data_IF_590430795952
#
_entry.id   IF_590430795952
#
_cell.length_a   1.000
_cell.length_b   1.000
_cell.length_c   1.000
_cell.angle_alpha   90.00
_cell.angle_beta   90.00
_cell.angle_gamma   90.00
#
_symmetry.space_group_name_H-M   'P 1'
#
loop_
_entity.id
_entity.type
_entity.pdbx_description
1 polymer ?
#
# COMPACT_ATOMS: atom_id res chain seq x y z
N UNK A 1 33.37 -27.12 -4.27
CA UNK A 1 32.35 -26.22 -4.58
C UNK A 1 31.35 -26.39 -3.20
N UNK A 2 31.27 -25.62 -2.96
CA UNK A 2 31.26 -24.82 -1.59
C UNK A 2 28.94 -25.58 -1.87
N UNK A 3 28.50 -26.22 -0.85
CA UNK A 3 27.08 -26.29 -0.84
C UNK A 3 26.43 -25.65 0.48
N UNK A 4 25.94 -24.71 0.32
CA UNK A 4 25.28 -23.83 1.28
C UNK A 4 23.98 -24.07 1.09
N UNK A 5 23.59 -24.74 2.31
CA UNK A 5 22.11 -25.53 2.85
C UNK A 5 21.65 -24.08 3.78
N UNK A 6 19.90 -24.16 3.37
CA UNK A 6 19.50 -22.80 4.00
C UNK A 6 18.79 -23.95 5.09
N UNK A 7 19.14 -24.09 6.57
CA UNK A 7 18.02 -24.26 7.54
C UNK A 7 17.19 -23.34 7.87
N UNK A 8 16.00 -23.77 7.79
CA UNK A 8 14.63 -22.57 8.88
C UNK A 8 15.61 -21.11 8.98
N UNK A 9 14.85 -20.59 8.68
CA UNK A 9 14.61 -19.39 8.67
C UNK A 9 13.60 -18.67 9.70
N UNK A 10 14.09 -18.65 10.46
CA UNK A 10 13.23 -18.26 11.94
C UNK A 10 13.41 -16.56 11.83
N UNK A 11 11.62 -16.18 11.45
CA UNK A 11 11.63 -14.63 11.01
C UNK A 11 11.68 -13.61 12.89
N UNK A 12 12.78 -12.90 13.35
CA UNK A 12 12.73 -12.80 14.79
C UNK A 12 12.03 -11.10 13.99
N UNK A 13 11.66 -10.50 14.87
CA UNK A 13 11.16 -8.83 15.19
C UNK A 13 11.69 -7.95 14.72
N UNK A 14 13.02 -7.77 14.09
CA UNK A 14 14.21 -7.12 13.16
C UNK A 14 14.73 -7.23 12.44
N UNK A 15 13.99 -8.34 11.53
CA UNK A 15 14.52 -8.78 10.14
C UNK A 15 15.87 -9.20 9.92
N UNK A 16 16.79 -9.55 10.84
CA UNK A 16 17.84 -10.52 11.11
C UNK A 16 17.74 -11.90 10.44
N UNK A 17 18.09 -12.00 9.14
CA UNK A 17 18.07 -13.94 8.88
C UNK A 17 19.23 -14.12 8.77
N UNK A 18 19.54 -15.24 9.91
CA UNK A 18 20.65 -15.90 10.38
C UNK A 18 20.90 -17.01 9.61
N UNK A 19 22.07 -16.77 8.45
CA UNK A 19 22.74 -18.10 7.99
C UNK A 19 23.47 -18.79 8.48
N UNK A 20 23.60 -19.87 8.52
CA UNK A 20 24.94 -21.01 8.85
C UNK A 20 25.29 -21.44 7.76
N UNK A 21 26.71 -21.45 7.42
CA UNK A 21 27.18 -21.92 6.43
C UNK A 21 28.41 -23.11 7.00
N UNK A 22 27.76 -24.44 6.92
CA UNK A 22 28.41 -25.21 7.69
C UNK A 22 29.98 -25.90 6.04
N UNK A 23 31.31 -25.94 6.22
CA UNK A 23 32.10 -26.15 5.73
C UNK A 23 33.29 -26.21 6.38
N UNK A 24 33.93 -27.33 5.85
CA UNK A 24 35.24 -27.75 6.48
C UNK A 24 36.24 -27.12 7.48
N UNK A 25 35.75 -26.97 8.75
CA UNK A 25 36.65 -26.78 9.79
C UNK A 25 36.85 -24.84 9.83
N UNK A 26 35.64 -23.96 9.77
CA UNK A 26 35.33 -22.72 10.37
C UNK A 26 34.12 -22.34 9.79
N UNK A 27 33.74 -22.60 11.04
CA UNK A 27 32.01 -21.22 11.19
C UNK A 27 32.55 -20.41 11.19
N UNK A 28 32.43 -19.27 10.24
CA UNK A 28 32.37 -17.84 10.25
C UNK A 28 30.73 -17.47 10.02
N UNK A 29 30.40 -16.70 11.37
CA UNK A 29 29.04 -16.03 11.20
C UNK A 29 29.13 -14.84 10.51
N UNK A 30 28.58 -14.92 9.18
CA UNK A 30 28.33 -13.70 8.54
C UNK A 30 26.75 -13.33 9.35
N UNK A 31 27.11 -11.84 9.76
CA UNK A 31 25.47 -11.11 10.07
C UNK A 31 25.45 -9.92 8.67
N UNK A 32 24.35 -10.80 8.31
CA UNK A 32 23.95 -9.45 7.10
C UNK A 32 23.03 -8.68 7.36
N UNK A 33 22.75 -7.11 7.67
CA UNK A 33 22.04 -6.61 8.01
C UNK A 33 21.28 -5.99 6.71
N UNK A 34 20.45 -6.86 7.01
CA UNK A 34 18.69 -6.45 5.74
C UNK A 34 17.98 -5.37 6.79
N UNK A 35 18.78 -4.03 6.56
CA UNK A 35 18.36 -2.69 6.90
C UNK A 35 16.32 -2.94 6.05
N UNK A 36 15.98 -2.87 6.52
CA UNK A 36 14.53 -2.79 5.83
C UNK A 36 14.17 -1.01 5.73
N UNK A 37 14.74 -0.69 4.49
CA UNK A 37 14.15 0.63 3.93
C UNK A 37 13.14 1.40 4.79
N UNK A 38 12.75 2.09 6.03
CA UNK A 38 11.36 2.33 6.44
C UNK A 38 11.55 3.42 5.47
N UNK A 39 10.51 3.26 4.21
CA UNK A 39 10.02 3.72 3.18
C UNK A 39 8.91 4.43 4.16
N UNK A 40 8.47 5.75 4.71
CA UNK A 40 7.72 6.27 5.65
C UNK A 40 7.01 6.77 4.46
N UNK A 41 5.87 6.00 4.40
CA UNK A 41 4.40 5.72 3.35
C UNK A 41 3.80 7.04 3.56
N UNK A 42 3.88 7.88 2.56
CA UNK A 42 3.13 9.05 2.83
C UNK A 42 1.18 8.63 2.40
N UNK A 43 0.75 9.19 4.14
CA UNK A 43 -0.90 9.13 4.20
C UNK A 43 -2.21 9.30 3.04
N UNK A 44 -2.94 9.05 2.69
CA UNK A 44 -3.56 9.25 1.56
C UNK A 44 -4.67 10.29 1.90
N UNK A 45 -4.73 11.89 1.32
CA UNK A 45 -5.11 12.88 1.41
C UNK A 45 -6.31 12.79 0.82
N UNK A 46 -7.01 11.81 0.16
CA UNK A 46 -8.23 12.44 -0.51
C UNK A 46 -7.89 12.98 -2.17
N UNK A 47 -6.77 13.01 -2.31
CA UNK A 47 -6.14 13.72 -3.89
C UNK A 47 -7.05 13.23 -4.94
N UNK A 48 -7.60 11.90 -4.57
CA UNK A 48 -8.42 11.65 -6.38
C UNK A 48 -7.59 11.15 -7.10
N UNK A 49 -6.10 11.16 -7.18
CA UNK A 49 -5.20 10.43 -8.22
C UNK A 49 -5.33 9.39 -9.00
N UNK A 50 -5.45 8.37 -7.95
CA UNK A 50 -6.03 6.63 -8.30
C UNK A 50 -7.14 6.51 -8.84
N UNK A 51 -8.56 7.28 -8.03
CA UNK A 51 -9.88 6.88 -8.21
C UNK A 51 -10.56 7.58 -9.40
N UNK A 52 -9.88 8.81 -9.53
CA UNK A 52 -10.08 9.32 -10.99
C UNK A 52 -8.88 9.37 -12.15
N UNK A 53 -8.15 8.22 -12.08
CA UNK A 53 -7.44 7.54 -13.53
C UNK A 53 -7.68 6.62 -13.65
N UNK A 54 -8.27 5.21 -12.55
CA UNK A 54 -8.71 3.91 -12.62
C UNK A 54 -9.63 3.56 -11.70
N UNK A 55 -10.69 2.59 -12.05
CA UNK A 55 -11.33 2.59 -11.07
C UNK A 55 -11.00 0.91 -10.36
N UNK A 56 -11.01 0.86 -9.08
CA UNK A 56 -10.36 0.00 -8.25
C UNK A 56 -11.12 -1.44 -8.25
N UNK A 57 -10.82 -2.34 -8.06
CA UNK A 57 -11.63 -4.03 -8.02
C UNK A 57 -12.72 -4.01 -7.40
N UNK A 58 -12.59 -3.57 -5.93
CA UNK A 58 -13.85 -3.98 -5.61
C UNK A 58 -15.04 -2.67 -6.09
N UNK A 59 -14.80 -1.54 -6.65
CA UNK A 59 -15.86 -0.68 -7.29
C UNK A 59 -16.61 -1.62 -8.34
N UNK A 60 -14.89 -2.21 -9.15
CA UNK A 60 -15.88 -2.87 -10.32
C UNK A 60 -16.21 -4.32 -9.85
N UNK A 61 -15.96 -5.05 -9.09
CA UNK A 61 -16.98 -6.10 -8.89
C UNK A 61 -18.41 -5.70 -8.14
N UNK A 62 -18.43 -4.72 -7.60
CA UNK A 62 -19.60 -3.80 -6.96
C UNK A 62 -20.81 -3.46 -8.47
N UNK A 63 -19.71 -2.40 -9.13
CA UNK A 63 -20.70 -1.60 -10.35
C UNK A 63 -20.62 -2.45 -11.78
N UNK A 64 -19.24 -2.99 -12.21
CA UNK A 64 -18.61 -3.12 -13.54
C UNK A 64 -18.30 -1.94 -13.55
N UNK A 65 -17.39 -2.08 -15.02
CA UNK A 65 -16.50 -1.03 -15.86
C UNK A 65 -17.30 0.11 -15.55
N UNK A 66 -17.24 1.31 -15.18
CA UNK A 66 -17.77 2.87 -14.94
C UNK A 66 -16.41 3.82 -15.60
N UNK A 67 -16.66 5.11 -16.53
CA UNK A 67 -15.50 5.62 -17.13
C UNK A 67 -15.02 6.60 -15.48
N UNK A 68 -15.84 6.67 -14.89
CA UNK A 68 -15.93 7.28 -13.12
C UNK A 68 -16.60 6.33 -12.25
N UNK A 69 -15.30 5.77 -10.91
CA UNK A 69 -16.18 5.49 -9.58
C UNK A 69 -17.25 5.96 -9.26
N UNK A 70 -18.28 5.31 -9.26
CA UNK A 70 -19.89 5.68 -8.49
C UNK A 70 -19.36 6.15 -7.07
N UNK A 71 -18.81 4.93 -6.61
CA UNK A 71 -18.06 5.58 -4.97
C UNK A 71 -17.32 6.69 -4.79
N UNK A 72 -16.72 7.66 -5.95
CA UNK A 72 -15.77 8.70 -5.32
C UNK A 72 -16.67 10.36 -5.21
N UNK A 73 -16.74 10.64 -4.26
CA UNK A 73 -17.57 11.50 -4.33
C UNK A 73 -16.71 12.87 -3.67
N UNK A 74 -16.86 14.31 -4.04
CA UNK A 74 -16.16 15.12 -3.32
C UNK A 74 -16.77 16.03 -2.11
N UNK A 75 -16.22 15.79 -1.41
CA UNK A 75 -16.23 16.59 -0.04
C UNK A 75 -16.46 17.92 0.06
N UNK A 76 -16.94 18.91 -0.26
CA UNK A 76 -16.97 20.24 -0.19
C UNK A 76 -16.28 21.25 1.45
N UNK A 77 -17.06 20.41 2.14
CA UNK A 77 -16.55 20.82 4.03
C UNK A 77 -15.74 20.59 4.14
N UNK A 78 -15.06 19.16 3.60
CA UNK A 78 -13.37 18.67 3.95
C UNK A 78 -12.34 18.95 2.94
N UNK A 79 -12.65 19.73 1.60
CA UNK A 79 -11.49 20.01 0.79
C UNK A 79 -11.33 18.55 0.00
N UNK A 80 -11.75 17.63 -0.04
CA UNK A 80 -11.05 16.44 -0.53
C UNK A 80 -11.82 15.53 -1.18
N UNK A 81 -11.14 14.50 -1.98
CA UNK A 81 -12.11 13.32 -2.32
C UNK A 81 -12.70 12.32 -1.26
N UNK A 82 -13.61 11.75 -1.08
CA UNK A 82 -14.22 10.30 -0.20
C UNK A 82 -14.37 9.64 -1.15
N UNK A 83 -14.46 8.19 -0.23
CA UNK A 83 -14.75 6.78 -0.86
C UNK A 83 -15.98 6.38 0.04
N UNK A 84 -17.06 6.26 -0.58
CA UNK A 84 -18.69 5.76 0.05
C UNK A 84 -18.67 4.83 0.26
N UNK A 85 -17.87 3.77 -0.62
CA UNK A 85 -17.50 2.55 0.28
C UNK A 85 -17.11 2.40 1.82
N UNK A 86 -15.54 2.91 1.72
CA UNK A 86 -14.90 3.05 3.08
C UNK A 86 -16.06 3.84 4.11
N UNK A 87 -17.00 4.59 3.74
CA UNK A 87 -17.71 5.42 4.78
C UNK A 87 -19.03 4.45 5.45
N UNK A 88 -19.45 3.70 4.19
CA UNK A 88 -20.52 2.43 4.54
C UNK A 88 -20.55 1.78 6.15
N UNK A 89 -21.54 2.06 6.81
CA UNK A 89 -21.65 2.02 8.16
C UNK A 89 -21.57 0.57 8.63
N UNK A 90 -21.79 -0.66 7.89
CA UNK A 90 -21.34 -2.14 7.87
C UNK A 90 -20.65 -2.50 7.71
N UNK A 91 -20.04 -2.28 6.26
CA UNK A 91 -19.09 -2.63 5.23
C UNK A 91 -18.14 -1.87 5.33
N UNK A 92 -17.45 -0.85 5.31
CA UNK A 92 -16.74 0.18 5.61
C UNK A 92 -15.48 -0.46 6.17
N UNK A 93 -14.98 -1.14 7.36
CA UNK A 93 -13.76 -1.98 7.98
C UNK A 93 -13.35 -3.08 6.52
N UNK A 94 -14.27 -3.83 6.42
CA UNK A 94 -14.06 -4.32 5.27
C UNK A 94 -13.64 -4.52 3.63
N UNK A 95 -13.84 -2.84 3.18
CA UNK A 95 -13.90 -2.20 2.29
C UNK A 95 -12.38 -1.27 2.47
N UNK A 96 -12.15 -0.70 3.55
CA UNK A 96 -10.62 -0.72 4.29
C UNK A 96 -9.93 -1.27 4.20
N UNK A 97 -9.90 -2.61 4.65
CA UNK A 97 -9.06 -3.67 4.21
C UNK A 97 -8.89 -4.24 3.40
N UNK A 98 -9.39 -4.03 2.19
CA UNK A 98 -9.62 -4.77 0.78
C UNK A 98 -8.71 -3.56 -0.06
N UNK A 99 -9.14 -2.74 0.53
CA UNK A 99 -8.39 -0.92 0.17
C UNK A 99 -7.20 -0.57 0.26
N UNK A 100 -6.60 -1.49 1.51
CA UNK A 100 -5.55 -1.10 2.07
C UNK A 100 -5.32 0.33 2.86
N UNK A 101 -6.60 0.73 2.99
CA UNK A 101 -6.35 2.21 4.21
C UNK A 101 -5.83 1.91 5.47
N UNK A 102 -4.65 3.02 4.82
CA UNK A 102 -3.63 3.30 6.21
C UNK A 102 -2.22 2.70 5.81
N UNK A 103 -2.36 1.73 4.92
CA UNK A 103 -0.64 1.32 4.47
C UNK A 103 0.25 2.46 3.60
N UNK A 104 -0.80 3.49 3.14
CA UNK A 104 -0.20 4.69 2.66
C UNK A 104 -0.39 4.54 1.47
N UNK A 105 0.37 5.68 0.43
CA UNK A 105 -0.18 6.28 -1.05
C UNK A 105 0.85 5.61 -2.03
N UNK A 106 0.10 4.59 -2.80
CA UNK A 106 0.59 4.15 -3.77
C UNK A 106 1.78 5.23 -4.54
N UNK A 107 1.54 6.49 -4.69
CA UNK A 107 2.05 7.40 -5.39
C UNK A 107 2.42 8.71 -4.62
N UNK A 108 3.49 8.35 -3.67
CA UNK A 108 3.89 9.90 -2.60
C UNK A 108 4.23 10.91 -3.12
N UNK A 109 5.06 11.22 -4.67
CA UNK A 109 5.41 12.05 -5.28
C UNK A 109 4.59 12.46 -6.26
N UNK A 110 3.43 12.33 -5.95
CA UNK A 110 2.14 12.63 -6.51
C UNK A 110 1.79 14.11 -6.68
N UNK A 111 2.53 14.79 -7.66
CA UNK A 111 1.70 16.51 -7.21
C UNK A 111 0.35 17.08 -6.57
N UNK A 112 -0.92 16.01 -7.31
CA UNK A 112 -1.96 16.63 -6.57
C UNK A 112 -2.20 16.19 -5.44
N UNK A 113 -1.11 16.13 -4.33
CA UNK A 113 -1.18 16.02 -2.69
C UNK A 113 -0.99 16.96 -1.91
N UNK A 114 -0.10 17.52 -2.73
CA UNK A 114 -0.04 19.01 -2.33
C UNK A 114 -1.64 20.21 -2.89
N UNK A 115 -2.19 19.90 -4.47
CA UNK A 115 -3.03 21.11 -5.02
C UNK A 115 -4.24 20.28 -4.91
N UNK A 116 -4.83 19.46 -3.58
CA UNK A 116 -5.97 19.07 -3.50
C UNK A 116 -7.12 19.73 -3.91
N UNK A 117 -8.25 19.52 -4.79
CA UNK A 117 -8.92 20.28 -5.29
C UNK A 117 -9.56 19.60 -6.10
N UNK A 118 -10.95 19.92 -6.26
CA UNK A 118 -12.15 19.51 -7.16
C UNK A 118 -11.43 19.49 -8.71
N UNK A 119 -11.74 17.97 -9.23
CA UNK A 119 -11.55 17.50 -10.88
C UNK A 119 -12.82 17.21 -11.35
N UNK A 120 -12.89 17.81 -11.92
CA UNK A 120 -14.31 17.21 -12.84
C UNK A 120 -13.38 16.46 -14.37
N UNK A 121 -14.32 15.21 -14.79
CA UNK A 121 -13.61 15.15 -16.09
C UNK A 121 -14.12 16.03 -16.86
N UNK A 122 -13.56 16.69 -17.58
CA UNK A 122 -14.25 18.03 -18.24
C UNK A 122 -13.05 19.15 -18.42
N UNK A 123 -11.80 18.63 -18.57
CA UNK A 123 -11.19 19.71 -20.28
C UNK A 123 -9.70 18.78 -20.65
#
# INVERSE_FOLDING_TARGET
MLHVRFQDAVPTPRGCLQIQIVGDMRVQSIRIEIGAAVRVSEPCVGCGRCCLGDQCEVSHRLHGYKPRCPELSWDAAAGRYVCLLMLNPERGATFKAELYAGEGCCSPDNPWRRDVRKRDLGS
#
